data_IF_314418325331
#
_entry.id   IF_314418325331
#
_cell.length_a   1.000
_cell.length_b   1.000
_cell.length_c   1.000
_cell.angle_alpha   90.00
_cell.angle_beta   90.00
_cell.angle_gamma   90.00
#
_symmetry.space_group_name_H-M   'P 1'
#
loop_
_entity.id
_entity.type
_entity.pdbx_description
1 polymer ?
#
# COMPACT_ATOMS: atom_id res chain seq x y z
N UNK A 1 -4.72 25.50 -3.34
CA UNK A 1 -3.77 24.70 -3.10
C UNK A 1 -3.92 24.63 -1.46
N UNK A 2 -4.11 23.59 -1.29
CA UNK A 2 -4.14 23.74 -0.01
C UNK A 2 -2.40 22.29 0.73
N UNK A 3 -2.48 22.61 2.15
CA UNK A 3 -1.65 21.68 2.46
C UNK A 3 -1.45 20.00 1.87
N UNK A 4 -2.43 19.77 1.82
CA UNK A 4 -2.54 18.68 1.38
C UNK A 4 -2.43 18.50 -0.14
N UNK A 5 -2.55 19.12 -1.00
CA UNK A 5 -2.24 19.53 -2.64
C UNK A 5 -0.53 19.54 -2.32
N UNK A 6 0.40 20.22 -1.54
CA UNK A 6 1.84 20.13 -1.21
C UNK A 6 2.34 18.77 -0.82
N UNK A 7 1.77 17.94 -0.22
CA UNK A 7 1.86 16.74 0.73
C UNK A 7 1.39 15.74 -0.50
N UNK A 8 0.42 16.08 -1.03
CA UNK A 8 0.82 14.99 -2.56
C UNK A 8 1.85 15.29 -3.66
N UNK A 9 2.03 16.71 -3.67
CA UNK A 9 2.79 16.85 -4.85
C UNK A 9 4.75 16.22 -3.88
N UNK A 10 4.77 16.26 -3.01
CA UNK A 10 5.74 15.57 -1.77
C UNK A 10 5.96 14.41 -2.76
N UNK A 11 5.50 13.90 -1.95
CA UNK A 11 4.91 12.08 -1.83
C UNK A 11 5.59 11.79 -3.52
N UNK A 12 4.33 12.63 -4.33
CA UNK A 12 4.65 11.99 -5.71
C UNK A 12 6.05 12.32 -6.57
N UNK A 13 6.57 13.59 -5.52
CA UNK A 13 7.92 14.06 -6.35
C UNK A 13 9.28 12.73 -5.95
N UNK A 14 8.68 13.25 -4.58
CA UNK A 14 10.10 12.15 -3.74
C UNK A 14 9.98 10.90 -4.08
N UNK A 15 8.76 9.87 -4.47
CA UNK A 15 8.94 8.42 -4.84
C UNK A 15 9.53 9.03 -6.47
N UNK A 16 9.46 9.60 -7.37
CA UNK A 16 9.42 9.81 -8.43
C UNK A 16 11.14 10.27 -8.48
N UNK A 17 11.85 11.02 -7.52
CA UNK A 17 13.33 11.21 -7.92
C UNK A 17 14.27 10.14 -6.87
N UNK A 18 13.57 9.47 -6.01
CA UNK A 18 14.08 8.07 -5.25
C UNK A 18 14.48 7.09 -6.56
N UNK A 19 13.42 6.48 -7.24
CA UNK A 19 13.27 5.70 -8.40
C UNK A 19 14.24 6.00 -9.46
N UNK A 20 14.22 7.35 -9.72
CA UNK A 20 15.17 7.92 -10.59
C UNK A 20 16.84 7.59 -10.51
N UNK A 21 17.09 7.72 -8.94
CA UNK A 21 18.28 7.35 -8.84
C UNK A 21 18.36 6.08 -8.66
N UNK A 22 17.60 4.65 -8.09
CA UNK A 22 17.60 3.65 -7.77
C UNK A 22 17.25 2.90 -9.35
N UNK A 23 16.55 3.42 -10.26
CA UNK A 23 16.09 2.27 -11.56
C UNK A 23 14.93 1.59 -11.58
N UNK A 24 14.37 0.94 -12.82
CA UNK A 24 13.60 0.57 -12.26
C UNK A 24 13.89 -0.54 -12.24
N UNK A 25 14.59 -1.55 -12.56
CA UNK A 25 15.13 -2.71 -12.32
C UNK A 25 15.30 -3.03 -11.49
N UNK A 26 15.94 -2.23 -9.95
CA UNK A 26 15.91 -2.22 -9.00
C UNK A 26 15.04 -2.52 -7.93
N UNK A 27 14.19 -1.52 -8.49
CA UNK A 27 12.46 -1.70 -7.90
C UNK A 27 11.85 -2.75 -8.06
N UNK A 28 11.71 -3.46 -9.73
CA UNK A 28 11.33 -4.60 -9.75
C UNK A 28 11.83 -5.54 -8.92
N UNK A 29 13.10 -6.14 -7.97
CA UNK A 29 13.95 -6.86 -7.77
C UNK A 29 13.23 -6.52 -5.97
N UNK A 30 13.06 -5.36 -5.88
CA UNK A 30 12.35 -5.15 -4.59
C UNK A 30 10.75 -5.38 -4.64
N UNK A 31 10.01 -5.73 -5.76
CA UNK A 31 8.87 -6.13 -5.87
C UNK A 31 8.88 -7.69 -6.29
N UNK A 32 9.69 -8.28 -6.45
CA UNK A 32 10.36 -10.20 -6.65
C UNK A 32 10.33 -10.78 -5.52
N UNK A 33 10.89 -9.54 -4.54
CA UNK A 33 11.67 -10.36 -3.08
C UNK A 33 9.98 -10.06 -2.32
N UNK A 34 9.02 -9.30 -2.47
CA UNK A 34 7.95 -8.93 -1.26
C UNK A 34 7.17 -10.24 -1.98
N UNK A 35 7.49 -10.81 -3.47
CA UNK A 35 6.38 -11.53 -3.68
C UNK A 35 6.87 -13.23 -3.28
N UNK A 36 8.69 -13.56 -3.13
CA UNK A 36 8.78 -13.91 -2.57
C UNK A 36 8.64 -14.54 -0.97
N UNK A 37 8.69 -13.19 -0.34
CA UNK A 37 7.92 -13.01 0.97
C UNK A 37 6.49 -13.56 1.44
N UNK A 38 5.52 -13.22 0.55
CA UNK A 38 4.43 -13.46 0.77
C UNK A 38 3.91 -14.60 0.22
N UNK A 39 4.62 -15.05 -0.64
CA UNK A 39 4.67 -16.57 -0.91
C UNK A 39 4.85 -17.67 0.54
N UNK A 40 6.16 -17.26 0.99
CA UNK A 40 6.40 -17.93 2.30
C UNK A 40 5.32 -17.91 3.44
N UNK A 41 4.52 -16.86 3.35
CA UNK A 41 3.60 -16.38 4.56
C UNK A 41 2.36 -16.96 3.78
N UNK A 42 2.17 -17.36 2.66
CA UNK A 42 0.89 -18.43 2.50
C UNK A 42 1.47 -19.88 3.08
N UNK A 43 2.55 -20.15 1.98
CA UNK A 43 2.71 -21.85 2.70
C UNK A 43 3.11 -22.12 4.29
N UNK A 44 4.27 -20.88 5.06
CA UNK A 44 4.80 -21.30 6.02
C UNK A 44 4.19 -20.44 7.15
N UNK A 45 3.43 -19.61 6.69
CA UNK A 45 3.32 -18.13 8.13
C UNK A 45 2.49 -19.19 9.14
N UNK A 46 1.76 -19.98 8.65
CA UNK A 46 0.89 -20.33 9.95
C UNK A 46 1.71 -21.41 10.85
N UNK A 47 2.37 -21.95 10.71
CA UNK A 47 3.77 -23.09 10.99
C UNK A 47 4.59 -22.44 11.40
N UNK A 48 5.21 -21.13 11.14
CA UNK A 48 6.16 -20.25 11.64
C UNK A 48 5.80 -19.45 12.65
N UNK A 49 4.30 -19.02 12.82
CA UNK A 49 4.08 -18.23 13.67
C UNK A 49 3.48 -18.86 14.88
N UNK A 50 3.23 -20.50 15.37
CA UNK A 50 3.16 -21.06 16.77
C UNK A 50 4.71 -20.99 17.29
N UNK A 51 5.64 -20.42 16.55
CA UNK A 51 7.21 -20.17 17.72
C UNK A 51 6.58 -19.27 18.37
N UNK A 52 6.03 -18.11 18.22
CA UNK A 52 5.66 -17.06 18.79
C UNK A 52 4.53 -17.46 19.87
N UNK A 53 3.91 -18.38 19.87
CA UNK A 53 2.81 -18.74 20.83
C UNK A 53 1.37 -18.80 20.27
N UNK A 54 0.18 -18.82 21.23
CA UNK A 54 -0.67 -18.30 20.64
C UNK A 54 -1.66 -17.01 20.78
N UNK A 55 -2.38 -16.92 19.99
CA UNK A 55 -3.43 -15.53 19.83
C UNK A 55 -2.96 -14.32 18.10
N UNK A 56 -3.67 -13.57 18.49
CA UNK A 56 -3.88 -12.95 17.59
C UNK A 56 -2.35 -11.82 17.08
N UNK A 57 -1.83 -11.80 18.12
CA UNK A 57 -0.66 -10.70 18.30
C UNK A 57 0.75 -11.52 17.86
N UNK A 58 0.61 -12.92 18.27
CA UNK A 58 1.70 -13.34 17.99
C UNK A 58 1.09 -14.37 16.77
N UNK A 59 -0.33 -14.38 16.37
CA UNK A 59 0.25 -14.67 14.31
C UNK A 59 0.62 -13.55 13.85
N UNK A 60 0.40 -12.26 14.13
CA UNK A 60 0.78 -11.03 13.44
C UNK A 60 2.16 -10.97 13.46
N UNK A 61 2.73 -11.27 14.89
CA UNK A 61 4.39 -11.33 15.14
C UNK A 61 4.99 -12.36 13.83
N UNK A 62 4.81 -13.73 13.83
CA UNK A 62 5.11 -14.93 13.51
C UNK A 62 4.84 -14.22 11.94
N UNK A 63 3.92 -14.14 11.12
CA UNK A 63 3.95 -13.66 9.66
C UNK A 63 4.97 -12.48 9.38
N UNK A 64 4.86 -11.66 9.81
CA UNK A 64 5.87 -10.42 9.49
C UNK A 64 6.95 -10.63 9.71
N UNK A 65 7.50 -11.65 10.77
CA UNK A 65 8.69 -12.01 10.86
C UNK A 65 8.98 -12.81 9.96
N UNK A 66 8.38 -13.68 9.26
CA UNK A 66 8.68 -14.96 8.32
C UNK A 66 9.13 -13.71 6.84
N UNK A 67 7.97 -13.06 6.93
CA UNK A 67 7.84 -12.24 5.44
C UNK A 67 9.11 -11.41 5.44
N UNK A 68 9.66 -10.61 6.91
CA UNK A 68 10.83 -9.62 6.97
C UNK A 68 12.09 -10.45 6.48
N UNK A 69 12.18 -11.73 7.03
CA UNK A 69 13.14 -12.82 6.92
C UNK A 69 13.28 -13.16 5.12
N UNK A 70 12.64 -13.56 4.77
CA UNK A 70 12.77 -14.40 3.38
C UNK A 70 12.41 -13.00 2.16
N UNK A 71 11.86 -11.84 2.78
CA UNK A 71 12.30 -10.86 2.09
C UNK A 71 13.47 -10.06 1.67
N UNK A 72 14.26 -10.16 2.82
CA UNK A 72 15.73 -9.96 3.12
C UNK A 72 16.54 -10.51 2.58
N UNK A 73 16.24 -11.65 2.74
CA UNK A 73 17.25 -12.83 1.87
C UNK A 73 17.12 -12.60 0.01
N UNK A 74 15.85 -12.69 -0.17
CA UNK A 74 15.25 -12.64 -1.72
C UNK A 74 16.43 -11.55 -2.27
N UNK A 75 15.87 -10.22 -1.27
CA UNK A 75 16.18 -8.66 -2.05
C UNK A 75 17.79 -8.93 -1.51
N UNK A 76 18.23 -9.56 -1.02
CA UNK A 76 19.96 -9.16 -0.81
C UNK A 76 20.45 -10.09 -1.99
N UNK A 77 19.91 -11.27 -2.26
CA UNK A 77 20.53 -12.44 -3.30
C UNK A 77 20.25 -11.59 -4.94
N UNK A 78 18.65 -11.23 -4.74
CA UNK A 78 18.61 -10.91 -6.13
C UNK A 78 19.65 -9.60 -6.29
N UNK A 79 20.00 -8.46 -5.38
CA UNK A 79 20.86 -7.09 -5.59
C UNK A 79 21.98 -7.92 -5.76
N UNK A 80 22.55 -9.21 -5.27
CA UNK A 80 24.06 -9.32 -5.75
C UNK A 80 23.82 -9.97 -7.12
N UNK A 81 22.99 -10.85 -7.74
CA UNK A 81 22.55 -11.56 -8.53
C UNK A 81 22.68 -10.21 -9.58
N UNK A 82 21.72 -9.20 -9.61
CA UNK A 82 21.78 -8.03 -10.72
C UNK A 82 23.05 -7.27 -10.68
N UNK A 83 23.85 -7.07 -10.12
CA UNK A 83 24.90 -6.37 -9.53
C UNK A 83 25.97 -6.82 -10.09
N UNK A 84 25.63 -8.12 -10.43
CA UNK A 84 26.91 -9.36 -11.49
C UNK A 84 26.68 -9.37 -12.97
N UNK A 85 25.46 -9.07 -13.51
CA UNK A 85 24.75 -9.10 -14.79
C UNK A 85 24.93 -7.57 -15.16
N UNK A 86 24.24 -6.68 -14.70
CA UNK A 86 24.18 -5.53 -15.05
C UNK A 86 25.28 -4.43 -14.43
N UNK A 87 25.28 -3.33 -14.89
CA UNK A 87 26.75 -2.22 -14.43
C UNK A 87 25.63 -1.69 -12.79
N UNK A 88 26.76 -1.17 -12.25
CA UNK A 88 26.03 -0.23 -10.36
C UNK A 88 24.86 0.66 -10.93
N UNK A 89 24.80 1.06 -12.37
CA UNK A 89 24.39 2.33 -12.38
C UNK A 89 23.39 1.95 -13.92
N UNK A 90 22.17 2.44 -13.46
CA UNK A 90 20.77 2.29 -14.31
C UNK A 90 21.08 3.40 -15.47
N UNK A 91 20.56 2.58 -16.42
CA UNK A 91 20.63 3.06 -18.22
C UNK A 91 19.64 4.12 -17.81
N UNK A 92 19.77 4.40 -19.05
CA UNK A 92 18.88 5.70 -19.18
C UNK A 92 17.00 5.71 -19.02
N UNK A 93 16.80 4.61 -20.06
CA UNK A 93 15.44 3.91 -20.08
C UNK A 93 15.34 3.47 -18.69
N UNK A 94 16.21 2.98 -18.34
CA UNK A 94 16.02 2.51 -16.37
C UNK A 94 15.54 3.17 -15.51
N UNK A 95 15.94 4.39 -15.88
CA UNK A 95 15.75 5.78 -15.31
C UNK A 95 13.98 6.01 -15.54
N UNK A 96 13.83 6.22 -16.32
CA UNK A 96 12.48 6.86 -17.30
C UNK A 96 11.55 5.72 -16.32
N UNK A 97 11.50 4.17 -16.79
CA UNK A 97 10.87 3.60 -15.88
C UNK A 97 10.81 3.42 -14.59
N UNK A 98 11.88 4.07 -14.06
CA UNK A 98 11.94 4.33 -12.44
C UNK A 98 11.08 5.07 -12.23
N UNK A 99 11.11 6.41 -12.80
CA UNK A 99 10.20 7.53 -12.61
C UNK A 99 8.63 7.02 -12.61
N UNK A 100 8.27 6.36 -13.23
CA UNK A 100 6.91 6.12 -13.89
C UNK A 100 6.80 5.11 -12.71
N UNK A 101 6.98 4.10 -12.13
CA UNK A 101 7.21 3.05 -11.35
C UNK A 101 6.78 3.90 -10.01
N UNK A 102 7.75 4.52 -9.54
CA UNK A 102 7.77 5.24 -8.67
C UNK A 102 6.59 6.50 -8.48
N UNK A 103 5.93 7.52 -9.14
CA UNK A 103 4.55 7.67 -9.27
C UNK A 103 3.58 6.87 -9.16
N UNK A 104 3.78 5.37 -10.21
CA UNK A 104 2.63 4.82 -9.63
C UNK A 104 2.56 4.29 -7.89
N UNK A 105 3.69 3.93 -7.26
CA UNK A 105 4.13 3.05 -5.94
C UNK A 105 3.55 4.77 -5.27
N UNK A 106 4.14 6.03 -5.56
CA UNK A 106 3.81 7.24 -4.94
C UNK A 106 2.51 7.23 -4.35
N UNK A 107 1.41 7.16 -5.73
CA UNK A 107 0.33 7.08 -6.08
C UNK A 107 -0.94 6.55 -5.09
N UNK A 108 -0.30 5.07 -5.26
CA UNK A 108 -0.68 3.84 -3.95
C UNK A 108 -0.50 4.22 -2.45
N UNK A 109 1.13 4.73 -2.67
CA UNK A 109 0.74 5.68 -0.77
C UNK A 109 0.41 6.47 -0.31
N UNK A 110 -0.30 7.27 -1.01
CA UNK A 110 -1.41 8.22 -1.10
C UNK A 110 -2.67 7.51 -1.04
N UNK A 111 -3.12 6.56 -1.82
CA UNK A 111 -4.66 6.08 -1.60
C UNK A 111 -4.30 5.15 0.21
N UNK A 112 -3.69 4.74 0.51
CA UNK A 112 -3.51 4.05 1.49
C UNK A 112 -3.69 5.08 2.75
N UNK A 113 -3.01 6.21 2.33
CA UNK A 113 -3.10 7.24 3.35
C UNK A 113 -4.37 8.38 3.71
N UNK A 114 -5.20 8.06 2.71
CA UNK A 114 -6.72 8.68 2.05
C UNK A 114 -7.48 7.71 3.18
N UNK A 115 -7.07 6.28 2.72
CA UNK A 115 -7.91 5.23 3.61
C UNK A 115 -7.69 5.47 5.28
N UNK A 116 -6.98 5.83 6.06
CA UNK A 116 -6.38 5.68 7.24
C UNK A 116 -7.10 7.51 7.23
N UNK A 117 -7.05 8.29 6.93
CA UNK A 117 -7.65 9.64 7.15
C UNK A 117 -9.37 9.70 7.14
N UNK A 118 -9.94 8.56 6.06
CA UNK A 118 -11.31 8.31 6.18
C UNK A 118 -12.24 7.61 7.43
N UNK A 119 -10.50 6.74 7.86
CA UNK A 119 -11.16 5.77 9.12
C UNK A 119 -11.36 7.43 10.48
N UNK A 120 -10.16 8.41 10.38
CA UNK A 120 -9.49 9.08 11.08
C UNK A 120 -10.66 10.29 11.27
N UNK A 121 -11.20 10.66 10.18
CA UNK A 121 -12.45 11.77 10.25
C UNK A 121 -13.59 11.43 9.65
N UNK A 122 -14.51 11.94 10.46
CA UNK A 122 -15.65 11.73 10.39
C UNK A 122 -15.85 11.88 8.72
N UNK A 123 -16.36 10.92 7.44
CA UNK A 123 -17.07 11.19 6.41
C UNK A 123 -17.96 12.48 5.93
N UNK A 124 -18.77 12.99 6.75
CA UNK A 124 -19.55 14.09 6.58
C UNK A 124 -19.32 15.27 6.83
N UNK A 125 -17.77 15.23 7.73
CA UNK A 125 -16.95 16.75 8.11
C UNK A 125 -15.85 16.64 7.57
N UNK A 126 -14.75 16.42 6.18
CA UNK A 126 -13.85 16.06 6.32
C UNK A 126 -13.46 17.70 6.53
N UNK A 127 -11.78 17.91 6.82
CA UNK A 127 -11.42 18.70 7.02
C UNK A 127 -11.32 20.12 6.38
N UNK A 128 -11.24 21.16 5.89
CA UNK A 128 -11.18 22.32 5.16
C UNK A 128 -10.32 22.25 4.09
N UNK A 129 -8.32 21.65 4.72
CA UNK A 129 -7.62 21.43 4.13
C UNK A 129 -7.47 19.84 3.69
N UNK A 130 -8.19 19.23 3.06
CA UNK A 130 -8.59 17.68 2.67
C UNK A 130 -9.81 17.92 2.04
N UNK A 131 -10.87 18.96 2.17
CA UNK A 131 -12.14 19.12 1.18
C UNK A 131 -11.62 19.85 0.31
N UNK A 132 -10.82 21.05 0.02
CA UNK A 132 -10.48 22.21 -0.63
C UNK A 132 -9.52 21.98 -1.27
N UNK A 133 -8.88 20.32 -1.19
CA UNK A 133 -7.91 19.88 -2.33
C UNK A 133 -8.41 19.46 -3.61
N UNK A 134 -7.48 20.11 -4.50
CA UNK A 134 -7.75 19.61 -5.80
C UNK A 134 -6.69 18.85 -6.58
N UNK A 135 -5.95 18.32 -5.66
CA UNK A 135 -5.33 16.55 -5.88
C UNK A 135 -5.96 15.77 -5.40
N UNK A 136 -6.84 15.63 -4.70
CA UNK A 136 -8.21 14.25 -3.95
C UNK A 136 -8.67 13.51 -4.70
N UNK A 137 -8.95 14.36 -6.24
CA UNK A 137 -9.67 13.32 -7.63
C UNK A 137 -8.49 12.18 -7.33
N UNK A 138 -7.22 12.14 -8.03
CA UNK A 138 -6.04 11.21 -8.33
C UNK A 138 -6.19 10.34 -6.83
N UNK A 139 -6.47 11.11 -5.62
CA UNK A 139 -6.26 10.17 -4.76
C UNK A 139 -7.09 9.30 -4.15
N UNK A 140 -8.10 9.33 -4.16
CA UNK A 140 -9.70 8.71 -3.79
C UNK A 140 -9.62 7.60 -5.36
N UNK A 141 -9.50 8.07 -6.42
CA UNK A 141 -8.87 6.75 -7.20
C UNK A 141 -7.99 5.35 -6.59
N UNK A 142 -6.44 6.14 -5.72
CA UNK A 142 -5.89 5.51 -5.40
C UNK A 142 -6.62 4.70 -4.62
N UNK A 143 -7.73 4.90 -3.77
CA UNK A 143 -8.17 4.37 -2.44
C UNK A 143 -9.18 3.67 -3.28
N UNK A 144 -10.32 3.66 -3.82
CA UNK A 144 -10.87 2.73 -4.80
C UNK A 144 -10.44 1.62 -5.18
N UNK A 145 -9.09 1.63 -5.43
CA UNK A 145 -8.19 0.88 -6.42
C UNK A 145 -7.85 -0.30 -4.91
N UNK A 146 -7.52 0.23 -4.04
CA UNK A 146 -7.71 -0.41 -2.64
C UNK A 146 -8.92 -1.53 -2.39
N UNK A 147 -9.88 -0.37 -2.05
CA UNK A 147 -11.54 -1.24 -1.58
C UNK A 147 -11.55 -2.20 -2.85
N UNK A 148 -11.35 -2.10 -4.46
CA UNK A 148 -11.44 -2.99 -4.96
C UNK A 148 -10.84 -4.11 -4.89
N UNK A 149 -9.83 -4.24 -3.48
CA UNK A 149 -8.86 -5.38 -3.59
C UNK A 149 -9.81 -6.03 -2.22
N UNK A 150 -10.71 -5.13 -1.72
CA UNK A 150 -11.04 -5.70 -0.56
C UNK A 150 -10.57 -4.90 0.86
N UNK A 151 -9.87 -4.20 0.39
CA UNK A 151 -10.00 -2.77 1.76
C UNK A 151 -10.73 -2.14 1.70
N UNK A 152 -11.47 -2.66 3.03
CA UNK A 152 -12.95 -1.94 3.07
C UNK A 152 -12.82 -0.51 4.36
N UNK A 153 -12.90 0.19 4.56
CA UNK A 153 -12.77 1.42 5.66
C UNK A 153 -13.85 0.71 6.78
N UNK A 154 -12.90 0.26 7.89
CA UNK A 154 -13.56 -0.41 8.77
C UNK A 154 -14.95 -0.08 9.70
N UNK A 155 -15.46 0.95 8.95
CA UNK A 155 -16.31 1.67 9.44
C UNK A 155 -17.98 1.30 8.56
N UNK A 156 -17.56 0.83 7.38
CA UNK A 156 -18.88 0.38 6.23
C UNK A 156 -19.61 -0.67 6.70
N UNK A 157 -19.51 -1.20 7.22
CA UNK A 157 -20.39 -2.89 7.93
C UNK A 157 -21.58 -1.99 8.49
N UNK A 158 -22.54 -0.90 8.70
CA UNK A 158 -23.27 -0.58 9.36
C UNK A 158 -24.78 -0.31 8.86
N UNK A 159 -24.77 0.18 7.69
CA UNK A 159 -26.24 0.44 6.83
C UNK A 159 -26.86 0.57 5.91
N UNK A 160 -26.33 -1.41 5.42
CA UNK A 160 -27.14 -1.81 4.33
C UNK A 160 -27.56 -2.96 4.27
N UNK A 161 -28.07 -3.50 5.85
CA UNK A 161 -28.96 -4.57 6.34
C UNK A 161 -29.72 -4.45 7.71
N UNK A 162 -30.53 -3.27 7.84
CA UNK A 162 -31.54 -3.43 8.81
C UNK A 162 -33.01 -3.23 7.69
N UNK A 163 -33.34 -4.23 7.31
CA UNK A 163 -34.74 -4.57 6.97
C UNK A 163 -35.76 -3.77 6.78
N UNK A 164 -35.98 -3.70 5.58
CA UNK A 164 -37.30 -2.67 5.49
C UNK A 164 -38.57 -3.73 5.61
N UNK A 165 -39.32 -3.95 6.86
CA UNK A 165 -40.32 -4.88 6.43
C UNK A 165 -41.45 -3.89 7.46
N UNK A 166 -43.03 -4.60 6.68
CA UNK A 166 -44.00 -3.67 6.36
C UNK A 166 -45.14 -3.64 7.09
N UNK A 167 -46.28 -2.73 6.93
CA UNK A 167 -47.35 -2.17 7.16
C UNK A 167 -47.54 -2.37 8.80
N UNK A 168 -48.02 -0.68 9.06
CA UNK A 168 -48.92 -0.59 10.09
C UNK A 168 -50.13 0.53 9.87
N UNK A 169 -51.02 -0.31 9.27
CA UNK A 169 -52.54 -0.03 9.21
C UNK A 169 -52.99 0.71 10.63
N UNK A 170 -53.93 1.62 10.24
CA UNK A 170 -54.37 2.42 11.71
C UNK A 170 -55.69 1.47 12.24
N UNK A 171 -55.97 0.98 13.42
CA UNK A 171 -57.20 0.81 14.32
C UNK A 171 -58.63 0.51 13.28
#
# INVERSE_FOLDING_TARGET
MTLFDLFILAILGLSGVFAWIRGFTRELVTLVAIGFGVMACMFFGQSFSTLFGEGTFSQIAGYATLFLIIFIIAHIVLEIVLGRYLGKEPVRWDRIGGVIYGIIRGWLLLGLVYLALNIYFDEDNPPAWLENSLLKGPVVIAAEFFEGMGLQPLGAETESEDGESPQNEPV
#
